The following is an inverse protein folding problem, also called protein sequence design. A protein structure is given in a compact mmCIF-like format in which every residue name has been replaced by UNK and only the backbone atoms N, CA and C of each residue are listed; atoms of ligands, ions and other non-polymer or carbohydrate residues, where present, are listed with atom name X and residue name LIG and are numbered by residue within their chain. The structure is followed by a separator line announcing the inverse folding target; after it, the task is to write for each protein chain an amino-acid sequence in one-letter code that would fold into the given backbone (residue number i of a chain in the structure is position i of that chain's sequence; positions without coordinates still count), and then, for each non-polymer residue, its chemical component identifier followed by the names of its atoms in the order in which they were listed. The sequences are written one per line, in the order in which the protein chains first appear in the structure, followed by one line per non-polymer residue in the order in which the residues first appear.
data_IF_008371160799
#
_entry.id   IF_008371160799
#
_cell.length_a   1.000
_cell.length_b   1.000
_cell.length_c   1.000
_cell.angle_alpha   90.00
_cell.angle_beta   90.00
_cell.angle_gamma   90.00
#
_symmetry.space_group_name_H-M   'P 1'
#
loop_
_entity.id
_entity.type
_entity.pdbx_description
1 polymer ?
#
# COMPACT_ATOMS: atom_id res chain seq x y z
N UNK A 1 12.52 43.21 81.43
CA UNK A 1 12.87 41.84 81.81
C UNK A 1 12.04 41.91 80.11
N UNK A 2 13.19 41.69 78.75
CA UNK A 2 14.23 40.59 78.10
C UNK A 2 13.40 39.09 78.41
N UNK A 3 13.46 38.59 77.13
CA UNK A 3 14.53 38.34 76.23
C UNK A 3 13.73 37.70 75.18
N UNK A 4 13.95 38.29 73.65
CA UNK A 4 15.00 37.50 72.43
C UNK A 4 15.13 36.11 72.25
N UNK A 5 14.89 35.55 71.17
CA UNK A 5 15.80 34.58 70.31
C UNK A 5 15.04 34.65 68.65
N UNK A 6 15.50 35.31 67.89
CA UNK A 6 17.04 34.75 66.94
C UNK A 6 16.67 33.68 65.81
N UNK A 7 16.60 34.10 64.67
CA UNK A 7 16.44 33.30 63.47
C UNK A 7 17.81 32.78 62.87
N UNK A 8 17.56 31.17 62.82
CA UNK A 8 18.84 30.62 62.56
C UNK A 8 18.19 30.17 60.68
N UNK A 9 18.99 30.80 59.75
CA UNK A 9 19.19 30.76 58.48
C UNK A 9 19.74 29.31 58.41
N UNK A 10 19.16 28.53 57.73
CA UNK A 10 19.67 27.07 57.30
C UNK A 10 20.53 27.39 56.12
N UNK A 11 22.07 27.40 56.61
CA UNK A 11 22.95 27.36 55.21
C UNK A 11 22.39 26.65 54.13
N UNK A 12 22.41 26.99 52.76
CA UNK A 12 22.39 26.53 51.70
C UNK A 12 23.66 26.04 51.70
N UNK A 13 24.27 24.73 51.97
CA UNK A 13 25.63 23.98 51.10
C UNK A 13 26.01 24.20 49.54
N UNK A 14 26.47 25.01 49.44
CA UNK A 14 27.06 25.54 47.60
C UNK A 14 27.21 24.34 46.78
N UNK A 15 27.77 22.97 47.80
CA UNK A 15 28.88 21.83 47.13
C UNK A 15 27.71 21.09 47.16
N UNK A 16 26.54 20.73 47.55
CA UNK A 16 25.26 20.04 48.16
C UNK A 16 24.35 19.68 46.44
N UNK A 17 25.24 20.24 45.55
CA UNK A 17 24.85 20.18 44.12
C UNK A 17 24.87 18.73 43.50
N UNK A 18 23.66 17.90 44.18
CA UNK A 18 23.77 16.30 44.09
C UNK A 18 23.65 16.19 42.23
N UNK A 19 24.40 15.34 41.74
CA UNK A 19 24.53 14.99 40.73
C UNK A 19 23.18 14.73 39.92
N UNK A 20 22.05 15.92 39.46
CA UNK A 20 21.15 15.69 38.73
C UNK A 20 20.89 14.80 37.81
N UNK A 21 21.29 13.37 38.39
CA UNK A 21 21.15 12.42 37.14
C UNK A 21 19.65 12.91 35.86
N UNK A 22 20.32 12.77 34.46
CA UNK A 22 19.57 13.87 33.51
C UNK A 22 18.22 12.64 33.90
N UNK A 23 17.57 12.74 33.81
CA UNK A 23 16.39 12.20 33.29
C UNK A 23 16.17 12.13 32.27
N UNK A 24 15.75 10.46 32.07
CA UNK A 24 15.54 10.48 30.22
C UNK A 24 14.08 10.89 30.03
N UNK A 25 14.05 11.45 28.82
CA UNK A 25 12.53 11.85 27.93
C UNK A 25 11.76 10.31 28.22
N UNK A 26 10.45 11.43 29.28
CA UNK A 26 9.33 10.74 28.76
C UNK A 26 8.69 10.43 27.44
N UNK A 27 8.62 8.96 26.94
CA UNK A 27 8.21 9.09 25.66
C UNK A 27 6.88 8.77 25.39
N UNK A 28 6.18 8.83 24.84
CA UNK A 28 4.73 8.43 24.32
C UNK A 28 4.43 8.14 23.05
N UNK A 29 3.81 6.53 23.20
CA UNK A 29 3.89 6.29 21.85
C UNK A 29 2.18 5.91 21.52
N UNK A 30 1.27 6.74 20.79
CA UNK A 30 -0.24 6.81 20.66
C UNK A 30 -0.15 5.63 18.97
N UNK A 31 -1.07 4.52 19.94
CA UNK A 31 -1.71 3.84 18.70
C UNK A 31 -0.45 2.07 18.98
N UNK A 32 -1.09 1.23 18.99
CA UNK A 32 -0.24 0.07 19.11
C UNK A 32 -0.14 -1.12 17.75
N UNK A 33 -0.18 -0.35 16.78
CA UNK A 33 -0.07 -1.09 15.13
C UNK A 33 1.43 -1.26 15.26
N UNK A 34 1.82 -1.65 13.80
CA UNK A 34 3.27 -2.45 14.11
C UNK A 34 4.28 -0.61 13.77
N UNK A 35 3.78 0.00 13.16
CA UNK A 35 4.71 1.50 13.26
C UNK A 35 4.96 1.64 15.28
N UNK A 36 3.72 2.15 15.99
CA UNK A 36 3.97 2.04 17.29
C UNK A 36 4.87 1.22 17.95
N UNK A 37 4.39 0.21 17.73
CA UNK A 37 5.29 -1.36 18.55
C UNK A 37 6.46 -1.20 18.01
N UNK A 38 6.74 -1.09 16.70
CA UNK A 38 8.24 -0.96 15.90
C UNK A 38 9.15 0.04 16.80
N UNK A 39 8.60 1.37 17.08
CA UNK A 39 8.82 2.57 17.90
C UNK A 39 9.03 2.25 19.09
N UNK A 40 8.35 1.43 19.68
CA UNK A 40 8.65 1.50 21.10
C UNK A 40 9.90 0.44 21.21
N UNK A 41 9.70 -0.85 20.59
CA UNK A 41 11.09 -1.54 20.19
C UNK A 41 12.18 -1.06 19.74
N UNK A 42 12.44 -0.41 19.45
CA UNK A 42 13.53 0.28 18.96
C UNK A 42 13.95 1.41 20.05
N UNK A 43 13.04 2.24 20.66
CA UNK A 43 13.85 2.98 21.55
C UNK A 43 14.03 1.97 23.00
N UNK A 44 13.49 0.90 23.38
CA UNK A 44 13.76 0.39 24.34
C UNK A 44 15.44 -0.56 23.96
N UNK A 45 15.37 -0.93 22.52
CA UNK A 45 16.46 -1.67 22.20
C UNK A 45 17.75 -0.92 22.60
N UNK A 46 17.62 0.83 22.12
CA UNK A 46 18.57 2.17 22.43
C UNK A 46 19.04 2.39 23.90
N UNK A 47 18.11 1.75 24.82
CA UNK A 47 18.04 1.80 26.19
C UNK A 47 17.20 3.24 26.92
N UNK A 48 16.10 3.80 26.20
CA UNK A 48 15.27 4.62 26.91
C UNK A 48 14.25 3.52 27.64
N UNK A 49 13.89 4.24 28.79
CA UNK A 49 13.18 3.22 29.68
C UNK A 49 11.92 3.93 30.23
N UNK A 50 11.81 5.35 30.21
CA UNK A 50 10.25 5.98 30.14
C UNK A 50 9.43 5.96 29.02
N UNK A 51 9.44 4.84 28.39
CA UNK A 51 8.41 4.69 26.91
C UNK A 51 6.86 4.03 27.40
N UNK A 52 5.88 4.83 27.55
CA UNK A 52 4.41 4.37 27.43
C UNK A 52 3.77 4.37 26.19
N UNK A 53 3.07 3.11 25.87
CA UNK A 53 2.26 2.60 24.49
C UNK A 53 0.99 3.05 24.78
N UNK A 54 0.25 3.89 24.50
CA UNK A 54 -1.49 3.77 24.50
C UNK A 54 -2.32 3.55 22.80
N UNK A 55 -2.99 2.43 23.64
CA UNK A 55 -4.09 1.88 22.46
C UNK A 55 -5.16 2.32 22.65
N UNK A 56 -5.98 2.42 21.76
CA UNK A 56 -7.54 2.76 21.67
C UNK A 56 -8.34 1.67 21.90
N UNK A 57 -8.03 0.66 21.47
CA UNK A 57 -8.66 -0.69 21.61
C UNK A 57 -8.10 -1.61 22.75
N UNK A 58 -8.84 -2.63 22.85
CA UNK A 58 -8.58 -3.64 23.72
C UNK A 58 -7.23 -4.96 23.40
N UNK A 59 -7.27 -4.22 21.91
CA UNK A 59 -5.89 -5.62 21.23
C UNK A 59 -5.13 -4.54 20.61
N UNK A 60 -3.73 -5.02 20.92
CA UNK A 60 -2.61 -4.61 20.00
C UNK A 60 -2.67 -5.28 18.34
N UNK A 61 -1.70 -4.84 17.55
CA UNK A 61 -1.96 -5.49 16.23
C UNK A 61 -2.05 -4.59 15.08
N UNK A 62 -2.87 -3.48 15.68
CA UNK A 62 -3.63 -2.50 14.41
C UNK A 62 -4.11 -3.18 13.55
N UNK A 63 -4.66 -3.08 12.23
CA UNK A 63 -4.91 -3.69 11.55
C UNK A 63 -4.25 -5.31 10.93
N UNK A 64 -3.43 -5.59 11.84
CA UNK A 64 -2.76 -7.10 11.85
C UNK A 64 -4.23 -7.48 13.03
N UNK A 65 -5.22 -8.53 12.35
CA UNK A 65 -5.94 -9.40 13.17
C UNK A 65 -6.31 -10.90 12.65
N UNK A 66 -5.47 -11.41 13.62
CA UNK A 66 -5.77 -13.19 13.83
C UNK A 66 -7.14 -13.15 14.53
N UNK A 67 -7.81 -14.36 14.04
CA UNK A 67 -9.02 -14.98 14.15
C UNK A 67 -8.96 -16.66 14.17
N UNK A 68 -9.55 -17.04 15.33
CA UNK A 68 -9.09 -18.62 15.76
C UNK A 68 -10.80 -19.57 15.16
N UNK A 69 -10.79 -20.30 14.31
CA UNK A 69 -11.77 -20.55 13.84
C UNK A 69 -11.33 -21.81 14.26
N UNK A 70 -12.13 -22.77 14.64
CA UNK A 70 -12.05 -24.25 15.09
C UNK A 70 -10.03 -24.35 15.59
N UNK A 71 -9.43 -25.12 14.44
CA UNK A 71 -7.99 -25.21 14.90
C UNK A 71 -7.04 -24.52 13.88
N UNK A 72 -7.79 -23.70 13.16
CA UNK A 72 -7.65 -22.86 12.33
C UNK A 72 -7.12 -21.36 12.63
N UNK A 73 -6.32 -20.68 11.91
CA UNK A 73 -6.18 -19.40 12.66
C UNK A 73 -6.51 -18.29 10.80
N UNK A 74 -6.64 -17.31 10.99
CA UNK A 74 -7.06 -16.68 9.46
C UNK A 74 -6.91 -14.68 9.63
N UNK A 75 -6.36 -14.27 9.16
CA UNK A 75 -6.02 -13.41 9.18
C UNK A 75 -7.33 -12.05 8.09
N UNK A 76 -7.81 -11.23 9.17
CA UNK A 76 -9.05 -10.62 9.32
C UNK A 76 -8.32 -9.00 8.35
N UNK A 77 -6.96 -8.84 7.98
CA UNK A 77 -5.95 -7.72 7.85
C UNK A 77 -4.41 -8.43 7.54
N UNK A 78 -3.88 -7.56 6.79
CA UNK A 78 -2.62 -7.24 6.36
C UNK A 78 -2.17 -8.59 6.27
N UNK A 79 -2.62 -9.70 5.67
CA UNK A 79 -2.74 -10.86 4.67
C UNK A 79 -1.57 -11.26 3.91
N UNK A 80 -0.93 -10.29 3.68
CA UNK A 80 0.13 -10.47 2.74
C UNK A 80 1.26 -9.51 3.30
N UNK A 81 2.62 -10.42 3.03
CA UNK A 81 3.87 -9.93 3.04
C UNK A 81 4.47 -10.06 1.69
N UNK A 82 4.95 -8.69 1.81
CA UNK A 82 5.51 -8.36 0.12
C UNK A 82 7.48 -8.51 0.20
N UNK A 83 7.65 -9.35 -0.71
CA UNK A 83 8.97 -9.24 -1.05
C UNK A 83 9.69 -9.47 -0.06
N UNK A 84 10.97 -10.20 -0.23
CA UNK A 84 11.73 -10.77 0.71
C UNK A 84 12.76 -9.89 1.27
N UNK A 85 13.65 -9.19 0.23
CA UNK A 85 14.58 -8.74 0.26
C UNK A 85 14.14 -7.01 1.02
N UNK A 86 15.03 -6.96 1.87
CA UNK A 86 14.19 -5.45 2.68
C UNK A 86 13.43 -5.70 3.56
N UNK A 87 12.63 -6.14 4.06
CA UNK A 87 11.26 -6.27 4.40
C UNK A 87 11.39 -7.12 5.77
N UNK A 88 11.48 -6.12 6.50
CA UNK A 88 11.59 -6.86 7.91
C UNK A 88 10.86 -7.44 8.56
N UNK A 89 9.49 -7.74 8.05
CA UNK A 89 8.84 -8.67 8.15
C UNK A 89 8.45 -9.98 7.83
N UNK A 90 9.46 -9.99 6.75
CA UNK A 90 9.80 -11.18 6.09
C UNK A 90 10.46 -11.86 6.69
N UNK A 91 11.89 -11.36 6.99
CA UNK A 91 12.79 -11.93 8.32
C UNK A 91 12.25 -12.00 9.52
N UNK A 92 11.21 -10.90 10.27
CA UNK A 92 10.24 -11.67 11.38
C UNK A 92 9.89 -12.78 11.18
N UNK A 93 8.89 -13.11 10.30
CA UNK A 93 8.48 -14.52 9.68
C UNK A 93 9.10 -15.49 9.57
N UNK A 94 10.82 -15.17 9.05
CA UNK A 94 11.59 -16.67 8.81
C UNK A 94 11.96 -17.47 9.58
N UNK A 95 12.80 -16.17 10.90
CA UNK A 95 13.05 -15.92 11.93
C UNK A 95 12.44 -16.81 12.98
N UNK A 96 11.14 -16.98 13.16
CA UNK A 96 10.15 -17.15 13.84
C UNK A 96 9.21 -18.86 13.32
N UNK A 97 9.99 -19.06 12.35
CA UNK A 97 9.70 -20.02 11.55
C UNK A 97 8.13 -20.49 10.63
N UNK A 98 7.44 -18.79 10.44
CA UNK A 98 6.42 -18.63 10.01
C UNK A 98 6.12 -18.87 8.36
N UNK A 99 7.37 -18.83 7.66
CA UNK A 99 7.62 -18.98 6.40
C UNK A 99 7.40 -20.49 5.76
N UNK A 100 5.86 -20.77 4.83
CA UNK A 100 6.53 -22.05 4.85
C UNK A 100 7.24 -22.78 3.46
N UNK A 101 7.91 -23.23 3.92
CA UNK A 101 8.94 -24.53 3.04
C UNK A 101 8.42 -24.51 1.66
N UNK A 102 8.40 -23.85 0.82
CA UNK A 102 7.93 -23.84 -0.68
C UNK A 102 8.57 -24.45 -1.30
N UNK A 103 8.62 -25.80 -1.97
CA UNK A 103 9.12 -26.25 -2.74
C UNK A 103 9.40 -25.43 -4.14
N UNK A 104 10.23 -25.21 -5.29
CA UNK A 104 10.49 -24.59 -6.21
C UNK A 104 8.83 -24.53 -7.37
N UNK A 105 8.54 -25.54 -6.90
CA UNK A 105 6.97 -25.87 -7.79
C UNK A 105 5.56 -25.07 -7.09
N UNK A 106 5.61 -24.76 -6.00
CA UNK A 106 4.48 -23.78 -5.41
C UNK A 106 5.07 -22.92 -5.46
N UNK A 107 5.80 -22.10 -5.36
CA UNK A 107 6.13 -20.28 -6.12
C UNK A 107 5.20 -19.67 -6.87
N UNK A 108 4.11 -20.04 -8.01
CA UNK A 108 3.24 -20.51 -8.84
C UNK A 108 1.95 -19.84 -8.95
N UNK A 109 1.53 -20.40 -7.92
CA UNK A 109 -0.67 -20.13 -8.07
C UNK A 109 -0.79 -18.96 -7.71
N UNK A 110 -0.54 -17.78 -8.59
CA UNK A 110 -1.23 -16.69 -8.92
C UNK A 110 -1.64 -15.83 -10.23
N UNK A 111 -2.54 -15.91 -10.93
CA UNK A 111 -2.47 -15.18 -11.94
C UNK A 111 -1.86 -15.09 -13.29
N UNK A 112 -1.42 -15.56 -14.04
CA UNK A 112 -0.77 -15.98 -15.09
C UNK A 112 -0.26 -14.72 -16.00
N UNK A 113 0.95 -13.93 -15.67
CA UNK A 113 1.55 -13.05 -15.92
C UNK A 113 3.49 -14.00 -16.09
N UNK A 114 3.80 -14.26 -16.73
CA UNK A 114 5.45 -14.82 -17.20
C UNK A 114 6.24 -13.93 -16.01
N UNK A 115 5.94 -14.14 -14.78
CA UNK A 115 7.16 -13.56 -13.63
C UNK A 115 8.30 -14.57 -13.46
N UNK A 116 9.30 -13.83 -13.86
CA UNK A 116 10.73 -15.00 -13.33
C UNK A 116 10.68 -14.83 -11.84
N UNK A 117 11.15 -15.90 -11.67
CA UNK A 117 11.67 -16.07 -10.24
C UNK A 117 11.89 -14.86 -9.19
N UNK A 118 12.10 -13.91 -9.19
CA UNK A 118 12.21 -12.39 -8.87
C UNK A 118 11.29 -11.54 -8.80
N UNK A 119 9.79 -11.71 -9.57
CA UNK A 119 8.82 -10.58 -10.04
C UNK A 119 9.03 -9.82 -10.83
N UNK A 120 10.36 -9.96 -11.18
CA UNK A 120 10.80 -9.17 -12.83
C UNK A 120 10.33 -9.66 -14.23
N UNK A 121 9.39 -8.92 -14.84
CA UNK A 121 9.13 -8.62 -15.92
C UNK A 121 10.10 -8.88 -17.11
N UNK A 122 10.45 -9.72 -18.09
CA UNK A 122 11.19 -9.56 -19.06
C UNK A 122 10.81 -9.16 -20.29
N UNK A 123 11.23 -7.94 -20.91
CA UNK A 123 11.06 -7.97 -22.45
C UNK A 123 11.93 -7.80 -23.36
N UNK A 124 11.59 -9.05 -24.35
CA UNK A 124 12.75 -9.47 -25.27
C UNK A 124 12.30 -8.79 -26.72
N UNK A 125 13.16 -9.00 -27.49
CA UNK A 125 13.19 -8.75 -28.84
C UNK A 125 12.68 -9.84 -29.65
N UNK A 126 12.68 -10.22 -30.75
CA UNK A 126 12.26 -11.55 -31.57
C UNK A 126 13.35 -12.38 -32.09
N UNK A 127 14.80 -11.54 -31.45
CA UNK A 127 15.67 -12.25 -31.61
C UNK A 127 16.59 -12.82 -30.19
N UNK A 128 15.82 -12.69 -29.04
CA UNK A 128 15.90 -13.11 -27.63
C UNK A 128 16.86 -11.85 -27.13
N UNK A 129 16.93 -10.59 -27.42
CA UNK A 129 17.80 -9.68 -26.75
C UNK A 129 16.71 -9.29 -25.85
N UNK A 130 17.45 -8.76 -24.49
CA UNK A 130 16.34 -8.02 -23.41
C UNK A 130 16.44 -6.77 -23.62
N UNK A 131 15.12 -6.05 -23.67
CA UNK A 131 15.16 -4.99 -23.72
C UNK A 131 15.28 -4.20 -22.06
N UNK A 132 16.30 -3.45 -21.99
CA UNK A 132 16.43 -2.44 -20.71
C UNK A 132 14.78 -2.22 -20.12
N UNK A 133 14.36 -2.02 -19.09
CA UNK A 133 12.95 -2.04 -18.04
C UNK A 133 12.92 -0.75 -18.13
N UNK A 134 13.99 0.22 -17.95
CA UNK A 134 13.39 1.82 -17.84
C UNK A 134 12.58 2.03 -19.91
N UNK A 135 13.71 1.55 -20.43
CA UNK A 135 12.81 1.86 -21.84
C UNK A 135 11.93 1.29 -22.23
N UNK A 136 11.67 0.04 -21.46
CA UNK A 136 10.22 -0.17 -21.30
C UNK A 136 8.90 0.59 -20.41
N UNK A 137 9.22 0.72 -19.34
CA UNK A 137 8.84 1.71 -18.30
C UNK A 137 8.00 3.10 -19.51
N UNK A 138 9.28 3.88 -19.70
CA UNK A 138 9.06 4.95 -20.60
C UNK A 138 8.49 5.07 -21.69
N UNK A 139 8.70 3.91 -22.46
CA UNK A 139 7.90 3.56 -23.87
C UNK A 139 5.78 3.41 -23.46
N UNK A 140 5.86 2.49 -22.26
CA UNK A 140 4.76 2.20 -21.52
C UNK A 140 3.93 3.77 -21.00
N UNK A 141 4.46 4.80 -20.70
CA UNK A 141 3.99 5.82 -20.00
C UNK A 141 3.54 6.61 -21.23
N UNK A 142 4.92 6.70 -22.40
CA UNK A 142 4.30 7.38 -23.49
C UNK A 142 2.75 6.92 -24.59
N UNK A 143 2.88 5.42 -24.30
CA UNK A 143 1.88 4.73 -24.95
C UNK A 143 0.68 5.30 -24.34
N UNK A 144 0.48 5.07 -23.03
CA UNK A 144 -0.70 4.95 -22.05
C UNK A 144 -1.14 6.45 -22.64
N UNK A 145 -0.24 7.52 -22.21
CA UNK A 145 -0.67 9.00 -22.47
C UNK A 145 -1.28 8.89 -23.94
N UNK A 146 -1.06 8.82 -25.08
CA UNK A 146 -1.36 8.64 -25.99
C UNK A 146 -2.69 7.94 -26.46
N UNK A 147 -2.48 6.80 -25.69
CA UNK A 147 -3.90 5.52 -25.72
C UNK A 147 -5.23 6.92 -25.05
N UNK A 148 -4.89 7.31 -24.32
CA UNK A 148 -5.42 7.97 -23.36
C UNK A 148 -6.12 9.77 -24.32
N UNK A 149 -5.71 9.80 -25.34
CA UNK A 149 -5.31 10.87 -25.92
C UNK A 149 -6.55 10.33 -26.84
N UNK A 150 -6.63 9.04 -27.47
CA UNK A 150 -7.76 8.55 -28.18
C UNK A 150 -9.11 8.33 -27.39
N UNK A 151 -9.28 8.03 -26.04
CA UNK A 151 -10.46 8.18 -25.66
C UNK A 151 -10.74 9.97 -25.30
N UNK A 152 -10.23 10.67 -25.02
CA UNK A 152 -10.25 11.96 -25.13
C UNK A 152 -10.61 12.37 -26.31
N UNK A 153 -10.76 11.42 -27.45
CA UNK A 153 -11.14 11.94 -29.15
C UNK A 153 -12.62 12.11 -29.16
N UNK A 154 -13.41 11.24 -28.63
CA UNK A 154 -15.06 11.71 -28.39
C UNK A 154 -15.25 12.62 -27.32
N UNK A 155 -15.14 13.40 -26.13
CA UNK A 155 -15.08 14.19 -25.70
C UNK A 155 -15.14 15.42 -26.30
N UNK A 156 -13.91 15.94 -26.33
CA UNK A 156 -13.69 17.08 -27.16
C UNK A 156 -13.75 17.70 -28.32
N UNK A 157 -14.21 16.89 -29.02
CA UNK A 157 -14.67 17.27 -30.49
C UNK A 157 -13.20 17.21 -31.91
N UNK A 158 -13.49 16.14 -32.64
CA UNK A 158 -12.77 15.57 -33.76
C UNK A 158 -11.30 17.11 -33.78
N UNK A 159 -9.79 17.00 -33.54
CA UNK A 159 -9.09 17.41 -34.08
C UNK A 159 -9.09 17.79 -35.27
N UNK A 160 -8.97 19.30 -36.16
CA UNK A 160 -8.73 19.62 -37.59
C UNK A 160 -7.48 18.57 -38.32
N UNK A 161 -8.10 17.94 -38.90
CA UNK A 161 -7.24 17.24 -39.71
C UNK A 161 -7.19 15.48 -39.56
N UNK A 162 -7.96 15.18 -38.64
CA UNK A 162 -8.21 13.73 -38.33
C UNK A 162 -8.95 12.80 -39.62
N UNK A 163 -9.72 13.29 -40.12
CA UNK A 163 -11.14 12.71 -40.75
C UNK A 163 -10.30 11.84 -42.34
N UNK A 164 -8.85 11.99 -42.44
CA UNK A 164 -8.47 11.12 -43.12
C UNK A 164 -8.63 9.36 -43.33
N UNK A 165 -8.42 9.06 -41.88
CA UNK A 165 -8.67 7.32 -41.87
C UNK A 165 -8.71 7.12 -40.20
N UNK A 166 -9.32 7.89 -39.24
CA UNK A 166 -10.95 7.36 -38.27
C UNK A 166 -10.28 5.95 -38.04
N UNK A 167 -8.81 5.87 -37.43
CA UNK A 167 -8.40 4.90 -36.85
C UNK A 167 -7.90 4.46 -35.63
N UNK A 168 -7.73 3.95 -35.13
CA UNK A 168 -6.91 3.89 -33.79
C UNK A 168 -5.80 3.98 -33.77
N UNK A 169 -5.26 2.42 -34.82
CA UNK A 169 -4.36 1.76 -35.04
C UNK A 169 -3.31 3.02 -35.68
N UNK A 170 -3.72 3.57 -36.47
CA UNK A 170 -3.03 5.10 -37.49
C UNK A 170 -3.07 6.16 -36.66
N UNK A 171 -3.43 6.76 -35.80
CA UNK A 171 -3.52 7.98 -34.86
C UNK A 171 -2.27 7.69 -33.73
N UNK A 172 -2.77 6.39 -33.04
CA UNK A 172 -1.84 5.91 -32.24
C UNK A 172 -0.53 5.73 -32.88
N UNK A 173 -0.09 5.35 -33.87
CA UNK A 173 1.39 5.09 -34.48
C UNK A 173 1.86 6.28 -35.08
N UNK A 174 1.19 7.77 -35.59
CA UNK A 174 1.36 8.95 -35.83
C UNK A 174 2.18 9.57 -34.67
N UNK A 175 1.39 9.53 -33.69
CA UNK A 175 1.51 10.53 -32.23
C UNK A 175 2.80 9.73 -31.73
N UNK A 176 2.65 8.48 -31.70
CA UNK A 176 3.98 7.99 -30.97
C UNK A 176 5.29 8.26 -31.40
N UNK A 177 5.25 7.89 -32.99
CA UNK A 177 6.14 7.91 -33.64
C UNK A 177 6.64 9.32 -34.12
N UNK A 178 6.14 10.66 -33.67
CA UNK A 178 6.14 11.68 -33.92
C UNK A 178 6.96 11.91 -32.27
N UNK A 179 6.61 11.92 -31.43
CA UNK A 179 6.93 11.36 -29.76
C UNK A 179 8.22 11.37 -29.89
N UNK A 180 8.57 9.84 -30.19
CA UNK A 180 9.61 9.12 -30.05
C UNK A 180 10.76 9.98 -31.11
N UNK A 181 10.47 10.54 -31.95
CA UNK A 181 11.45 11.26 -32.71
C UNK A 181 11.75 12.34 -32.74
N UNK A 182 10.92 13.20 -31.55
CA UNK A 182 11.20 14.23 -31.26
C UNK A 182 12.09 14.50 -29.72
N UNK A 183 12.20 13.40 -28.99
CA UNK A 183 12.64 13.16 -28.02
C UNK A 183 14.29 13.45 -28.23
N UNK A 184 14.80 14.27 -27.52
CA UNK A 184 16.04 14.57 -27.93
C UNK A 184 16.87 13.70 -26.67
N UNK A 185 16.19 13.37 -25.72
CA UNK A 185 17.58 11.94 -24.58
C UNK A 185 17.61 10.72 -25.02
N UNK A 186 16.66 10.16 -26.25
CA UNK A 186 16.74 9.06 -26.61
C UNK A 186 17.78 8.98 -27.64
N UNK A 187 19.12 7.89 -27.41
CA UNK A 187 19.74 7.42 -28.81
C UNK A 187 18.61 6.99 -29.86
N UNK A 188 19.83 6.89 -31.43
CA UNK A 188 18.89 6.29 -32.11
C UNK A 188 18.49 4.41 -32.34
N UNK A 189 18.86 3.98 -31.41
CA UNK A 189 19.11 2.81 -31.40
C UNK A 189 17.48 2.79 -30.01
N UNK A 190 17.55 3.24 -29.09
CA UNK A 190 16.30 3.64 -28.43
C UNK A 190 15.04 3.95 -28.83
N UNK A 191 15.33 4.54 -29.61
CA UNK A 191 13.97 4.83 -30.71
C UNK A 191 13.52 3.94 -31.84
N UNK A 192 14.54 3.54 -32.54
CA UNK A 192 13.73 2.36 -33.03
C UNK A 192 13.46 1.37 -32.10
N UNK A 193 13.85 1.02 -30.47
CA UNK A 193 13.71 -0.24 -29.67
C UNK A 193 11.93 0.17 -29.30
N UNK A 194 11.57 1.61 -28.98
CA UNK A 194 10.21 2.07 -28.35
C UNK A 194 9.52 2.12 -29.79
N UNK A 195 9.92 2.19 -31.13
CA UNK A 195 9.32 2.77 -32.32
C UNK A 195 8.83 0.70 -32.73
N UNK A 196 9.76 -0.30 -32.18
CA UNK A 196 9.26 -1.71 -32.26
C UNK A 196 8.16 -1.80 -31.51
N UNK A 197 8.25 -1.78 -30.19
CA UNK A 197 7.51 -2.17 -29.25
C UNK A 197 6.18 -1.13 -29.55
N UNK A 198 5.89 -0.48 -30.19
CA UNK A 198 4.23 0.21 -30.49
C UNK A 198 3.49 -1.20 -31.29
N UNK A 199 4.47 -2.18 -32.33
CA UNK A 199 3.57 -3.28 -32.15
C UNK A 199 2.90 -4.28 -31.63
N UNK A 200 3.91 -4.30 -30.78
CA UNK A 200 3.46 -5.09 -29.27
C UNK A 200 2.29 -4.94 -28.86
N UNK A 201 2.25 -3.48 -28.32
CA UNK A 201 0.81 -2.73 -28.06
C UNK A 201 -0.32 -2.93 -28.58
N UNK A 202 -0.29 -2.31 -29.84
CA UNK A 202 -1.53 -2.61 -30.56
C UNK A 202 -2.01 -3.79 -30.68
N UNK A 203 -0.99 -5.07 -30.77
CA UNK A 203 -1.49 -6.03 -30.66
C UNK A 203 -2.37 -6.73 -30.12
N UNK A 204 -2.08 -6.55 -28.26
CA UNK A 204 -2.42 -6.63 -26.98
C UNK A 204 -3.95 -5.90 -27.32
N UNK A 205 -3.87 -4.64 -27.89
CA UNK A 205 -5.25 -4.17 -27.77
C UNK A 205 -6.38 -4.34 -28.59
N UNK A 206 -5.85 -5.00 -29.92
CA UNK A 206 -6.66 -5.30 -30.85
C UNK A 206 -7.33 -6.83 -30.02
N UNK A 207 -6.13 -7.72 -29.14
CA UNK A 207 -7.46 -8.63 -28.52
C UNK A 207 -8.29 -8.33 -27.77
N UNK A 208 -8.00 -7.17 -27.20
CA UNK A 208 -9.40 -6.57 -25.72
C UNK A 208 -9.98 -5.85 -26.41
N UNK A 209 -9.86 -5.19 -27.85
CA UNK A 209 -11.04 -4.47 -29.05
C UNK A 209 -11.33 -5.86 -29.58
N UNK A 210 -11.22 -6.85 -29.38
CA UNK A 210 -11.84 -8.04 -30.80
C UNK A 210 -12.08 -7.72 -32.24
N UNK A 211 -10.59 -6.95 -32.32
CA UNK A 211 -10.73 -6.56 -34.41
C UNK A 211 -9.43 -7.60 -34.32
N UNK A 212 -9.14 -7.35 -35.74
CA UNK A 212 -7.70 -7.62 -36.69
C UNK A 212 -6.93 -6.71 -36.62
N UNK A 213 -6.99 -6.04 -36.55
CA UNK A 213 -6.03 -4.91 -36.22
C UNK A 213 -6.86 -3.62 -35.55
N UNK A 214 -5.68 -2.73 -34.70
CA UNK A 214 -6.45 -1.69 -34.36
C UNK A 214 -6.49 -0.73 -35.39
N UNK A 215 -6.06 -0.74 -36.56
CA UNK A 215 -6.32 -0.07 -37.92
C UNK A 215 -8.01 0.38 -38.04
N UNK A 216 -8.52 -1.11 -37.65
CA UNK A 216 -9.87 -1.41 -38.03
C UNK A 216 -10.72 -0.55 -36.75
N UNK A 217 -10.36 -0.23 -35.70
CA UNK A 217 -10.96 0.32 -34.63
C UNK A 217 -10.93 1.99 -34.57
N UNK A 218 -12.62 2.24 -34.96
CA UNK A 218 -13.31 3.95 -35.02
C UNK A 218 -12.53 4.49 -34.16
N UNK A 219 -11.55 5.30 -34.31
CA UNK A 219 -11.15 6.02 -33.53
C UNK A 219 -12.55 7.30 -32.85
N UNK A 220 -13.11 7.87 -33.72
CA UNK A 220 -14.76 8.79 -33.18
C UNK A 220 -15.77 7.82 -32.11
N UNK A 221 -15.33 6.84 -32.01
CA UNK A 221 -16.53 5.41 -31.23
C UNK A 221 -15.42 4.97 -30.27
N UNK A 222 -14.29 5.20 -30.27
CA UNK A 222 -13.66 4.38 -29.48
C UNK A 222 -13.83 4.48 -28.06
N UNK A 223 -13.61 5.91 -27.84
CA UNK A 223 -14.11 6.91 -26.61
C UNK A 223 -15.45 6.93 -26.19
N UNK A 224 -16.26 6.08 -26.75
CA UNK A 224 -17.99 6.18 -26.32
C UNK A 224 -18.20 5.02 -25.38
N UNK A 225 -16.90 4.30 -25.24
CA UNK A 225 -17.18 3.45 -23.85
C UNK A 225 -17.07 3.58 -22.79
N UNK A 226 -18.23 3.97 -22.10
CA UNK A 226 -17.97 4.85 -20.71
C UNK A 226 -18.31 3.15 -19.55
N UNK A 227 -17.37 3.28 -18.92
CA UNK A 227 -17.60 1.95 -18.20
C UNK A 227 -18.50 3.01 -16.81
N UNK A 228 -20.19 1.89 -16.94
CA UNK A 228 -21.04 2.13 -15.49
C UNK A 228 -20.57 1.90 -14.37
N UNK A 229 -19.69 2.85 -14.16
CA UNK A 229 -18.98 2.91 -12.97
C UNK A 229 -19.72 2.83 -11.17
N UNK A 230 -21.47 3.25 -11.90
CA UNK A 230 -21.47 3.30 -10.55
C UNK A 230 -22.91 2.34 -10.64
N UNK A 231 -22.59 1.51 -9.86
CA UNK A 231 -23.99 0.51 -9.63
C UNK A 231 -24.91 0.68 -8.67
N UNK A 232 -26.46 0.51 -8.67
CA UNK A 232 -27.35 0.41 -7.65
C UNK A 232 -26.35 0.03 -6.33
N UNK A 233 -27.13 0.50 -5.04
CA UNK A 233 -26.75 -0.13 -3.89
C UNK A 233 -26.72 -1.68 -3.59
N UNK A 234 -27.61 -1.85 -4.18
CA UNK A 234 -28.40 -3.43 -4.19
C UNK A 234 -27.61 -4.23 -4.82
N UNK A 235 -26.85 -3.94 -5.71
CA UNK A 235 -25.61 -4.64 -6.65
C UNK A 235 -24.10 -4.43 -5.76
N UNK A 236 -24.06 -4.34 -4.84
CA UNK A 236 -22.47 -3.95 -4.36
C UNK A 236 -21.74 -4.88 -4.66
N UNK A 237 -21.91 -6.36 -4.53
CA UNK A 237 -21.97 -7.82 -4.91
C UNK A 237 -20.92 -8.15 -5.64
N UNK A 238 -21.25 -6.65 -7.11
CA UNK A 238 -20.38 -6.58 -8.09
C UNK A 238 -19.10 -6.44 -7.91
N UNK A 239 -18.60 -6.04 -6.71
CA UNK A 239 -17.06 -5.63 -6.79
C UNK A 239 -16.26 -6.63 -6.03
N UNK A 240 -17.27 -7.69 -5.64
CA UNK A 240 -16.62 -8.18 -5.06
C UNK A 240 -15.79 -9.17 -6.77
N UNK A 241 -14.40 -8.94 -6.21
CA UNK A 241 -13.34 -9.25 -7.29
C UNK A 241 -12.74 -10.39 -7.39
N UNK A 242 -12.93 -11.68 -6.11
CA UNK A 242 -12.80 -12.99 -6.29
C UNK A 242 -13.19 -13.45 -5.05
N UNK A 243 -13.47 -15.25 -5.13
CA UNK A 243 -12.92 -15.91 -3.88
C UNK A 243 -11.79 -16.78 -4.09
N UNK A 244 -11.36 -16.67 -3.06
CA UNK A 244 -10.15 -17.94 -2.57
C UNK A 244 -10.82 -19.15 -1.72
N UNK A 245 -10.08 -20.00 -2.46
CA UNK A 245 -10.60 -21.53 -1.30
C UNK A 245 -9.04 -21.92 -0.52
N UNK A 246 -9.56 -21.69 1.18
CA UNK A 246 -7.82 -22.18 1.73
C UNK A 246 -8.02 -23.88 1.56
N UNK A 247 -6.44 -23.92 1.20
CA UNK A 247 -5.91 -25.54 1.23
C UNK A 247 -4.96 -25.26 1.89
N UNK A 248 -4.79 -26.86 2.47
CA UNK A 248 -5.91 -28.03 2.48
C UNK A 248 -6.94 -27.95 3.37
N UNK A 249 -8.25 -28.58 2.86
CA UNK A 249 -9.05 -28.58 4.02
C UNK A 249 -9.32 -29.10 5.56
N UNK A 250 -8.04 -30.51 5.19
CA UNK A 250 -7.60 -30.63 6.74
C UNK A 250 -7.30 -29.47 7.82
N UNK A 251 -6.40 -28.57 7.34
CA UNK A 251 -5.98 -27.40 7.52
C UNK A 251 -6.91 -26.59 8.35
N UNK A 252 -7.72 -25.81 7.33
CA UNK A 252 -8.20 -24.81 7.17
C UNK A 252 -9.89 -25.07 7.18
N UNK A 253 -10.21 -26.20 6.98
CA UNK A 253 -11.68 -26.73 6.83
C UNK A 253 -11.96 -25.88 5.22
N UNK A 254 -13.33 -26.09 5.10
CA UNK A 254 -14.15 -25.78 4.24
C UNK A 254 -14.71 -24.11 3.80
N UNK A 255 -13.46 -23.16 3.67
CA UNK A 255 -13.68 -21.51 3.68
C UNK A 255 -13.52 -21.67 2.62
N UNK A 256 -14.04 -20.72 2.19
CA UNK A 256 -13.49 -19.32 1.49
C UNK A 256 -13.43 -17.93 1.23
N UNK A 257 -12.85 -17.36 0.98
CA UNK A 257 -12.08 -15.89 1.01
C UNK A 257 -12.40 -14.70 0.45
N UNK A 258 -13.33 -13.75 0.38
CA UNK A 258 -13.88 -12.76 -0.97
C UNK A 258 -13.45 -11.91 -0.63
N UNK A 259 -12.93 -11.06 -1.82
CA UNK A 259 -12.28 -9.85 -1.84
C UNK A 259 -13.26 -9.01 -2.71
N UNK A 260 -13.64 -7.60 -1.71
CA UNK A 260 -14.39 -6.34 -2.39
C UNK A 260 -13.33 -5.51 -2.08
N UNK A 261 -13.96 -4.29 -3.42
CA UNK A 261 -13.36 -3.27 -3.04
C UNK A 261 -14.15 -2.18 -3.36
N UNK A 262 -13.86 -0.61 -3.66
CA UNK A 262 -14.76 0.10 -4.51
C UNK A 262 -15.69 0.79 -2.85
N UNK A 263 -16.60 1.84 -3.07
CA UNK A 263 -17.19 2.26 -1.68
C UNK A 263 -18.40 1.21 -1.87
N UNK A 264 -19.04 0.44 -2.64
CA UNK A 264 -19.95 -0.71 -2.49
C UNK A 264 -19.01 -1.78 -1.33
N UNK A 265 -18.06 -1.80 -0.92
CA UNK A 265 -17.20 -2.28 0.13
C UNK A 265 -18.24 -1.54 1.37
N UNK A 266 -17.91 -0.11 1.33
CA UNK A 266 -19.01 0.44 2.62
C UNK A 266 -20.27 0.90 2.41
N UNK A 267 -21.24 0.27 1.44
CA UNK A 267 -22.39 -0.46 1.30
C UNK A 267 -22.74 -2.00 2.02
N UNK A 268 -21.90 -3.01 1.77
CA UNK A 268 -21.82 -4.23 2.36
C UNK A 268 -21.66 -3.78 3.68
N UNK A 269 -20.80 -3.30 4.36
CA UNK A 269 -20.38 -3.15 5.72
C UNK A 269 -21.67 -2.68 6.07
N UNK A 270 -22.79 -2.52 5.84
CA UNK A 270 -23.91 -2.18 5.98
C UNK A 270 -24.92 -2.95 6.35
N UNK A 271 -24.96 -4.25 5.47
CA UNK A 271 -26.08 -5.27 5.60
C UNK A 271 -25.48 -5.92 6.86
N UNK A 272 -26.24 -7.25 6.59
CA UNK A 272 -26.33 -8.22 8.06
C UNK A 272 -25.72 -9.15 7.20
N UNK A 273 -24.56 -10.10 8.37
CA UNK A 273 -24.19 -11.09 7.74
C UNK A 273 -25.23 -12.40 6.94
N UNK A 274 -26.56 -12.49 7.37
CA UNK A 274 -27.57 -12.78 6.32
C UNK A 274 -27.24 -12.86 4.90
N UNK A 275 -27.36 -11.42 4.81
CA UNK A 275 -27.52 -10.70 3.64
C UNK A 275 -26.60 -11.08 3.05
N UNK A 276 -25.49 -10.81 3.49
CA UNK A 276 -24.25 -10.89 2.76
C UNK A 276 -24.03 -12.42 2.46
N UNK A 277 -24.54 -13.18 3.25
CA UNK A 277 -24.11 -14.66 2.96
C UNK A 277 -24.83 -15.43 1.81
N UNK A 278 -26.49 -14.64 1.98
CA UNK A 278 -27.33 -15.08 0.73
C UNK A 278 -26.95 -14.80 -0.21
N UNK A 279 -26.13 -13.36 -0.55
CA UNK A 279 -25.70 -13.26 -2.22
C UNK A 279 -24.79 -13.37 -2.40
N UNK A 280 -23.91 -13.63 -1.72
CA UNK A 280 -22.57 -14.65 -1.90
C UNK A 280 -22.71 -15.70 -2.34
N UNK A 281 -24.13 -16.81 -1.92
CA UNK A 281 -24.24 -17.98 -1.71
C UNK A 281 -25.05 -17.85 -3.56
N UNK A 282 -26.21 -17.06 -3.63
CA UNK A 282 -26.68 -16.69 -4.90
C UNK A 282 -25.97 -16.52 -6.15
N UNK A 283 -24.88 -15.79 -5.68
CA UNK A 283 -23.97 -15.34 -6.73
C UNK A 283 -23.15 -16.60 -7.34
N UNK A 284 -22.38 -17.39 -6.21
CA UNK A 284 -21.46 -18.66 -6.65
C UNK A 284 -22.44 -19.46 -7.37
N UNK A 285 -23.29 -19.84 -6.78
CA UNK A 285 -24.23 -20.64 -7.52
C UNK A 285 -24.79 -20.15 -9.21
N UNK A 286 -24.57 -19.01 -9.46
CA UNK A 286 -24.80 -18.74 -10.75
C UNK A 286 -23.79 -18.80 -11.52
N UNK A 287 -22.23 -18.56 -11.03
CA UNK A 287 -21.28 -18.72 -11.54
C UNK A 287 -20.49 -20.07 -11.62
N UNK A 288 -20.81 -20.73 -10.74
CA UNK A 288 -20.48 -22.41 -11.05
C UNK A 288 -21.54 -23.61 -11.66
N UNK A 289 -22.47 -22.59 -11.87
CA UNK A 289 -24.22 -23.59 -12.27
C UNK A 289 -24.58 -24.38 -11.45
N UNK A 290 -24.15 -24.43 -10.30
CA UNK A 290 -24.07 -25.68 -9.24
C UNK A 290 -25.58 -25.00 -8.43
N UNK A 291 -26.88 -25.21 -8.74
CA UNK A 291 -28.16 -24.62 -7.50
C UNK A 291 -27.71 -25.39 -6.38
N UNK A 292 -27.17 -26.48 -5.82
CA UNK A 292 -26.95 -27.07 -4.67
C UNK A 292 -25.78 -26.56 -3.55
N UNK A 293 -24.94 -25.71 -3.69
CA UNK A 293 -24.31 -24.79 -2.79
C UNK A 293 -24.79 -24.72 -1.45
N UNK A 294 -24.14 -24.83 -0.34
CA UNK A 294 -24.88 -24.35 0.58
C UNK A 294 -24.85 -23.14 0.92
N UNK A 295 -25.51 -22.35 2.24
CA UNK A 295 -24.89 -21.05 2.58
C UNK A 295 -23.78 -21.33 3.45
N UNK A 296 -22.93 -20.48 3.78
CA UNK A 296 -22.10 -20.34 4.67
C UNK A 296 -22.60 -20.81 6.04
N UNK A 297 -21.68 -21.47 7.13
CA UNK A 297 -22.34 -21.72 8.28
C UNK A 297 -22.17 -20.48 9.31
N UNK A 298 -21.13 -19.66 9.03
CA UNK A 298 -20.61 -18.36 9.40
C UNK A 298 -19.45 -17.47 8.54
N UNK A 299 -20.29 -16.62 8.44
CA UNK A 299 -19.55 -15.13 8.21
C UNK A 299 -18.66 -14.62 9.02
N UNK A 300 -16.96 -14.20 8.30
CA UNK A 300 -16.32 -13.45 9.34
C UNK A 300 -15.91 -12.08 8.29
N UNK A 301 -16.18 -10.60 8.53
CA UNK A 301 -15.84 -9.72 7.77
C UNK A 301 -15.18 -8.64 8.06
N UNK A 302 -14.49 -8.03 7.91
CA UNK A 302 -13.82 -6.45 8.06
C UNK A 302 -14.48 -5.50 8.22
N UNK A 303 -14.93 -4.65 8.60
CA UNK A 303 -15.18 -3.26 8.43
C UNK A 303 -14.64 -2.11 8.81
N UNK A 304 -13.02 -2.10 7.49
CA UNK A 304 -12.16 -1.36 7.90
C UNK A 304 -12.77 0.37 7.86
N UNK A 305 -13.57 0.46 6.71
CA UNK A 305 -14.62 1.56 6.43
C UNK A 305 -14.95 2.24 7.47
N UNK A 306 -16.08 1.87 7.93
CA UNK A 306 -17.27 2.45 9.37
C UNK A 306 -15.99 2.03 10.46
N UNK A 307 -14.77 1.61 10.70
CA UNK A 307 -14.18 1.32 11.95
C UNK A 307 -13.90 2.35 12.44
N UNK A 308 -13.69 3.28 13.42
CA UNK A 308 -13.55 4.49 13.91
C UNK A 308 -12.23 5.36 14.64
N UNK A 309 -11.40 3.90 14.68
CA UNK A 309 -9.98 3.96 14.58
C UNK A 309 -9.15 3.43 13.20
N UNK A 310 -9.61 2.96 12.36
CA UNK A 310 -9.31 2.93 11.20
C UNK A 310 -9.54 4.04 9.69
N UNK A 311 -10.77 3.88 9.77
CA UNK A 311 -11.61 4.70 8.83
C UNK A 311 -11.52 4.33 7.27
N UNK A 312 -10.60 3.53 6.89
CA UNK A 312 -10.26 2.88 5.63
C UNK A 312 -9.22 1.90 6.02
N UNK A 313 -8.83 1.44 4.84
CA UNK A 313 -8.09 0.02 4.34
C UNK A 313 -6.59 0.58 4.34
N UNK A 314 -6.41 1.23 3.43
CA UNK A 314 -4.70 1.69 3.55
C UNK A 314 -4.86 3.12 2.66
N UNK A 315 -3.54 3.49 3.04
CA UNK A 315 -3.68 4.85 1.97
C UNK A 315 -3.27 4.63 0.39
N UNK A 316 -3.53 5.37 -0.64
CA UNK A 316 -2.90 5.56 -2.00
C UNK A 316 -2.85 6.84 -2.39
N UNK A 317 -1.98 6.63 -3.40
CA UNK A 317 -1.85 8.76 -3.78
C UNK A 317 -2.84 9.05 -4.93
N UNK A 318 -4.30 9.41 -4.06
CA UNK A 318 -5.04 10.54 -5.22
C UNK A 318 -4.75 11.22 -6.64
N UNK A 319 -5.27 10.78 -7.38
CA UNK A 319 -5.08 12.01 -8.74
C UNK A 319 -4.93 13.60 -7.99
N UNK A 320 -3.50 14.00 -8.33
CA UNK A 320 -3.37 15.24 -7.66
C UNK A 320 -2.41 15.55 -6.15
N UNK A 321 -2.42 14.07 -5.96
CA UNK A 321 -1.36 13.91 -5.01
C UNK A 321 -0.06 13.70 -5.33
N UNK A 322 1.04 13.06 -4.18
CA UNK A 322 2.38 13.13 -4.55
C UNK A 322 3.23 12.60 -3.74
N UNK A 323 4.50 11.97 -3.99
CA UNK A 323 5.44 11.93 -2.92
C UNK A 323 5.77 12.74 -2.12
N UNK A 324 5.72 13.88 -2.21
CA UNK A 324 5.48 14.83 -1.38
C UNK A 324 4.43 15.57 -0.20
N UNK A 325 3.67 15.10 -0.71
CA UNK A 325 2.72 14.80 0.75
C UNK A 325 2.71 13.45 1.54
N UNK A 326 3.61 12.75 1.14
CA UNK A 326 3.91 11.28 2.40
C UNK A 326 4.55 11.76 2.91
N UNK A 327 5.91 12.89 2.38
CA UNK A 327 7.19 13.04 3.60
C UNK A 327 6.75 14.03 3.91
N UNK A 328 5.36 15.00 3.75
CA UNK A 328 5.33 16.15 4.62
C UNK A 328 4.72 15.69 5.65
N UNK A 329 3.57 14.55 5.48
CA UNK A 329 2.59 14.07 6.47
C UNK A 329 3.85 13.56 7.72
N UNK A 330 5.14 12.86 7.00
CA UNK A 330 6.14 12.32 7.90
C UNK A 330 6.96 13.65 8.90
N UNK A 331 6.27 14.44 8.22
CA UNK A 331 7.59 15.40 9.46
C UNK A 331 7.40 15.91 10.31
N UNK A 332 8.20 15.89 11.66
CA UNK A 332 7.82 16.20 13.09
C UNK A 332 7.29 17.71 13.10
N UNK A 333 6.90 17.54 14.66
CA UNK A 333 6.18 19.09 14.56
C UNK A 333 7.02 19.18 16.04
N UNK A 334 7.49 20.48 16.65
CA UNK A 334 7.58 21.92 15.31
C UNK A 334 8.45 21.91 14.35
N UNK A 335 7.67 22.17 13.61
CA UNK A 335 8.54 22.83 11.93
C UNK A 335 10.00 23.12 12.33
N UNK A 336 10.27 24.33 12.75
CA UNK A 336 10.97 25.26 13.12
C UNK A 336 12.28 24.87 14.39
N UNK A 337 13.24 25.24 13.89
CA UNK A 337 14.17 25.10 15.64
C UNK A 337 13.57 26.42 16.63
N UNK A 338 13.05 25.34 17.73
CA UNK A 338 12.88 26.18 18.76
C UNK A 338 14.32 26.98 19.56
N UNK A 339 14.57 27.99 20.15
CA UNK A 339 15.38 28.51 20.34
C UNK A 339 15.64 28.14 22.10
N UNK A 340 14.77 26.89 22.19
CA UNK A 340 14.54 26.01 23.42
C UNK A 340 15.12 24.77 23.03
N UNK A 341 16.20 24.31 24.08
CA UNK A 341 16.67 22.79 24.33
C UNK A 341 16.36 22.27 24.95
N UNK A 342 15.82 20.76 24.79
CA UNK A 342 14.96 20.46 23.35
C UNK A 342 13.84 20.75 23.38
N UNK A 343 13.00 21.28 22.64
CA UNK A 343 11.71 21.30 22.41
C UNK A 343 10.55 19.97 22.40
N UNK A 344 9.56 20.17 23.11
CA UNK A 344 8.64 19.22 22.93
C UNK A 344 8.41 18.65 21.71
N UNK A 345 8.71 17.39 21.05
CA UNK A 345 8.50 16.43 19.66
C UNK A 345 7.27 16.13 19.64
N UNK A 346 6.49 15.59 18.81
CA UNK A 346 5.23 15.29 18.04
C UNK A 346 5.77 14.81 16.64
N UNK A 347 6.16 13.45 16.57
CA UNK A 347 6.93 12.11 15.42
C UNK A 347 5.12 11.64 14.59
N UNK A 348 5.56 11.79 13.28
CA UNK A 348 4.34 10.72 13.11
C UNK A 348 4.87 10.03 12.21
N UNK A 349 4.42 8.26 12.75
CA UNK A 349 4.52 7.05 12.06
C UNK A 349 3.69 6.80 11.67
N UNK A 350 3.82 5.33 10.60
CA UNK A 350 2.24 4.63 10.03
C UNK A 350 2.72 4.53 8.59
N UNK A 351 2.09 3.19 8.29
CA UNK A 351 2.20 3.32 6.55
C UNK A 351 1.97 4.36 5.77
N UNK A 352 1.42 5.64 6.20
CA UNK A 352 0.86 6.43 5.29
C UNK A 352 2.02 7.83 5.25
N UNK A 353 3.33 7.13 6.00
CA UNK A 353 4.13 8.36 5.68
C UNK A 353 5.72 7.75 5.60
N UNK A 354 5.00 6.63 4.87
CA UNK A 354 6.49 6.16 4.14
C UNK A 354 6.46 6.31 3.01
N UNK A 355 7.07 6.92 2.24
CA UNK A 355 7.22 7.45 0.87
C UNK A 355 7.12 6.03 -0.57
N UNK A 356 8.08 5.13 -0.27
CA UNK A 356 8.19 4.00 -0.59
C UNK A 356 7.08 2.91 -1.28
N UNK A 357 6.87 2.56 0.58
CA UNK A 357 6.38 1.58 1.03
C UNK A 357 4.78 1.95 1.76
N UNK A 358 4.03 3.04 1.58
CA UNK A 358 2.87 3.36 1.79
C UNK A 358 1.83 2.13 1.27
N UNK A 359 0.82 1.62 2.58
CA UNK A 359 0.00 0.71 1.63
C UNK A 359 0.25 -0.66 2.72
N UNK A 360 1.65 -0.77 3.32
CA UNK A 360 2.16 -1.93 3.37
C UNK A 360 2.65 -2.17 4.75
N UNK A 361 2.70 -3.33 5.63
CA UNK A 361 3.15 -3.96 6.63
C UNK A 361 4.57 -3.66 7.06
N UNK A 362 5.52 -3.49 6.28
CA UNK A 362 6.78 -3.52 6.74
C UNK A 362 6.60 -1.62 6.36
N UNK A 363 6.39 -0.91 5.34
CA UNK A 363 6.43 0.56 5.49
C UNK A 363 5.96 1.59 7.10
N UNK A 364 4.76 0.49 7.51
CA UNK A 364 4.51 0.58 9.19
C UNK A 364 5.67 0.55 9.47
N UNK A 365 6.61 -0.46 10.07
CA UNK A 365 7.60 -1.14 10.73
C UNK A 365 8.54 -0.07 10.40
N UNK A 366 9.40 0.16 9.16
CA UNK A 366 10.10 1.34 9.07
C UNK A 366 9.77 2.64 9.47
N UNK A 367 8.82 3.04 8.83
CA UNK A 367 8.38 4.44 9.63
C UNK A 367 8.29 4.51 10.98
N UNK A 368 8.05 3.58 11.98
CA UNK A 368 8.21 3.63 13.49
C UNK A 368 9.41 3.90 13.40
N UNK A 369 10.89 2.83 13.04
CA UNK A 369 11.91 2.74 13.49
C UNK A 369 12.55 4.00 13.25
N UNK A 370 12.26 4.76 11.98
CA UNK A 370 13.09 5.63 11.51
C UNK A 370 12.32 7.27 12.51
N UNK A 371 11.16 7.11 13.07
CA UNK A 371 10.70 7.83 14.35
C UNK A 371 11.58 8.01 15.50
N UNK A 372 11.40 6.56 16.05
CA UNK A 372 12.18 5.81 16.65
C UNK A 372 13.94 6.94 16.61
N UNK A 373 14.59 6.33 15.56
CA UNK A 373 15.79 6.97 15.39
C UNK A 373 15.59 8.67 15.49
N UNK A 374 15.15 9.12 15.34
CA UNK A 374 15.20 10.80 15.03
C UNK A 374 14.72 11.16 16.64
N UNK A 375 14.11 10.23 17.60
CA UNK A 375 14.66 10.47 19.16
C UNK A 375 15.20 10.39 19.81
N UNK A 376 16.28 9.45 19.02
CA UNK A 376 17.21 8.58 19.66
C UNK A 376 18.42 9.67 19.40
N UNK A 377 18.73 10.43 18.25
CA UNK A 377 19.59 10.97 17.64
C UNK A 377 19.02 12.49 18.85
N UNK A 378 18.11 12.85 18.53
CA UNK A 378 17.67 14.06 19.80
C UNK A 378 18.40 14.30 20.76
N UNK A 379 18.10 13.02 21.58
CA UNK A 379 18.89 12.89 22.80
C UNK A 379 19.75 11.72 23.44
N UNK A 380 20.73 11.84 22.33
CA UNK A 380 21.85 10.94 22.58
C UNK A 380 23.14 11.46 23.47
N UNK A 381 22.73 12.87 23.52
CA UNK A 381 23.73 13.43 24.47
C UNK A 381 23.01 13.25 26.50
N UNK A 382 22.08 12.62 26.34
CA UNK A 382 21.26 11.85 27.59
C UNK A 382 21.93 10.59 28.32
N UNK A 383 21.99 9.69 26.78
CA UNK A 383 22.20 8.59 27.29
C UNK A 383 23.75 8.17 27.39
N UNK A 384 24.46 9.13 26.73
CA UNK A 384 26.38 8.92 27.07
C UNK A 384 26.82 9.51 28.74
N UNK A 385 26.42 10.07 29.62
CA UNK A 385 26.55 10.68 30.76
C UNK A 385 26.25 9.27 31.67
N UNK A 386 28.23 8.79 32.02
CA UNK A 386 28.23 8.02 32.93
C UNK A 386 26.87 8.23 34.44
N UNK A 387 26.59 7.07 34.79
CA UNK A 387 25.70 7.24 36.10
C UNK A 387 26.58 7.77 37.53
#
# INVERSE_FOLDING_TARGET
MQSCEISADSTDDPLSSGLRRKRQPRIVVIGAGLAGLSAAKALLESGFTDVTVLEATDRIGGRVQSVQIGHATFELGATWIHGSHGNPVYHLAEDNGLLEETTDSERSVGRISLYSKNGVAYHLTNSGQRIPKDVVEEFSDLYNEVYNLTQEFFQRGKPVNAESQNSVGVFTRDVVRKRVKADPDDTEAVKRLKLAMIQQYLKVESCESSSHSMDEVSLSEFGEWTEILTYPEELWYKKICSFDVLYPPERYGHVLSGWICGEEALIMEKCDDETVAETCTEMLRKFTGNPNIPKPRRILRSSWGSNPYFRGSYSYTQVGSSGADVEKLAKPLPYAESSKTPPMQVMFSGEATHRKYYSTTHGAVLSGQREAARLIEMYQDLLQCPA
#
